data_IF_684459724902
#
_entry.id   IF_684459724902
#
_cell.length_a   1.000
_cell.length_b   1.000
_cell.length_c   1.000
_cell.angle_alpha   90.00
_cell.angle_beta   90.00
_cell.angle_gamma   90.00
#
_symmetry.space_group_name_H-M   'P 1'
#
loop_
_entity.id
_entity.type
_entity.pdbx_description
1 polymer ?
#
# COMPACT_ATOMS: atom_id res chain seq x y z
N UNK A 1 42.17 75.60 -7.11
CA UNK A 1 43.88 75.45 -6.56
C UNK A 1 43.75 74.11 -6.11
N UNK A 2 44.20 72.84 -6.91
CA UNK A 2 44.93 71.80 -6.47
C UNK A 2 43.89 70.33 -5.61
N UNK A 3 43.56 69.46 -6.99
CA UNK A 3 44.22 68.28 -6.61
C UNK A 3 44.23 67.76 -5.29
N UNK A 4 43.81 66.68 -5.46
CA UNK A 4 44.31 65.24 -4.37
C UNK A 4 43.41 64.60 -3.65
N UNK A 5 43.00 63.34 -4.33
CA UNK A 5 43.44 62.01 -4.01
C UNK A 5 42.60 61.20 -3.13
N UNK A 6 42.27 60.01 -3.84
CA UNK A 6 42.34 58.63 -3.31
C UNK A 6 41.05 58.49 -1.92
N UNK A 7 40.55 57.28 -2.09
CA UNK A 7 40.38 55.50 -1.10
C UNK A 7 39.02 55.43 -0.39
N UNK A 8 38.95 53.99 -0.84
CA UNK A 8 38.08 53.56 -0.22
C UNK A 8 36.14 53.04 0.07
N UNK A 9 36.11 52.05 -1.28
CA UNK A 9 35.28 51.13 -0.34
C UNK A 9 34.44 50.33 -1.37
N UNK A 10 35.52 49.15 -1.95
CA UNK A 10 35.40 47.48 -2.26
C UNK A 10 35.07 46.51 -1.11
N UNK A 11 33.98 46.60 -0.14
CA UNK A 11 33.85 45.97 0.81
C UNK A 11 32.48 45.75 1.56
N UNK A 12 31.02 45.90 0.83
CA UNK A 12 30.13 45.73 1.29
C UNK A 12 29.09 44.99 0.52
N UNK A 13 28.96 44.74 -0.66
CA UNK A 13 27.82 44.45 -1.26
C UNK A 13 27.94 42.44 -1.66
N UNK A 14 29.33 41.56 -0.70
CA UNK A 14 29.08 40.63 -0.82
C UNK A 14 28.08 39.71 -0.06
N UNK A 15 28.23 40.15 1.16
CA UNK A 15 27.36 39.70 1.91
C UNK A 15 25.78 39.25 1.84
N UNK A 16 25.36 40.61 1.46
CA UNK A 16 23.60 40.02 0.69
C UNK A 16 23.46 39.41 -0.49
N UNK A 17 24.40 39.01 -1.33
CA UNK A 17 23.82 37.39 -2.22
C UNK A 17 24.25 36.22 -1.77
N UNK A 18 24.71 35.87 -0.46
CA UNK A 18 24.76 34.67 0.13
C UNK A 18 23.67 34.52 1.12
N UNK A 19 23.39 35.28 1.77
CA UNK A 19 22.21 34.30 2.65
C UNK A 19 20.74 34.58 1.69
N UNK A 20 20.92 35.22 0.71
CA UNK A 20 19.46 34.64 -0.09
C UNK A 20 19.45 33.69 -0.80
N UNK A 21 21.13 32.95 -1.60
CA UNK A 21 20.84 32.11 -2.36
C UNK A 21 20.83 31.34 -0.95
N UNK A 22 21.23 30.84 0.63
CA UNK A 22 21.40 30.05 1.25
C UNK A 22 19.55 29.75 1.46
N UNK A 23 18.47 30.81 1.85
CA UNK A 23 17.32 30.91 2.01
C UNK A 23 17.00 30.24 0.78
N UNK A 24 17.19 30.40 -0.09
CA UNK A 24 16.35 30.10 -1.93
C UNK A 24 16.95 28.51 -1.74
N UNK A 25 18.27 27.76 -1.26
CA UNK A 25 18.55 26.23 -1.00
C UNK A 25 17.56 25.59 0.03
N UNK A 26 17.36 26.22 1.07
CA UNK A 26 16.33 25.53 2.26
C UNK A 26 14.84 25.50 1.74
N UNK A 27 14.46 26.45 0.78
CA UNK A 27 13.12 26.54 0.25
C UNK A 27 12.69 25.29 -0.73
N UNK A 28 13.49 24.88 -1.26
CA UNK A 28 13.36 23.63 -2.35
C UNK A 28 13.75 22.09 -1.79
N UNK A 29 14.34 22.20 -0.32
CA UNK A 29 13.87 20.97 -0.09
C UNK A 29 12.63 20.22 0.96
N UNK A 30 11.80 21.32 0.61
CA UNK A 30 10.80 21.05 1.40
C UNK A 30 9.25 20.40 0.93
N UNK A 31 8.88 20.38 -0.01
CA UNK A 31 8.08 19.39 -0.87
C UNK A 31 8.11 18.82 -1.78
N UNK A 32 8.60 17.07 -1.17
CA UNK A 32 8.31 15.66 -1.91
C UNK A 32 8.25 14.92 -0.77
N UNK A 33 7.57 15.10 0.26
CA UNK A 33 7.04 14.24 1.02
C UNK A 33 5.33 14.06 1.12
N UNK A 34 4.64 13.68 -0.13
CA UNK A 34 3.24 13.00 -0.12
C UNK A 34 3.42 12.07 0.86
N UNK A 35 2.75 12.47 2.44
CA UNK A 35 2.11 10.96 3.22
C UNK A 35 1.23 10.37 2.26
N UNK A 36 1.89 9.06 2.01
CA UNK A 36 0.82 8.28 1.70
C UNK A 36 -0.43 7.94 3.17
N UNK A 37 -1.12 8.55 2.99
CA UNK A 37 -1.96 8.11 3.68
C UNK A 37 -1.95 6.72 4.40
N UNK A 38 -1.84 6.57 5.79
CA UNK A 38 -1.44 5.01 6.30
C UNK A 38 -3.41 3.83 6.28
N UNK A 39 -2.80 3.84 5.33
CA UNK A 39 -4.63 3.28 5.03
C UNK A 39 -5.05 1.90 5.73
N UNK A 40 -5.30 1.58 6.95
CA UNK A 40 -5.25 0.43 7.18
C UNK A 40 -5.83 -0.66 5.85
N UNK A 41 -5.51 -1.57 5.88
CA UNK A 41 -5.40 -2.77 4.76
C UNK A 41 -7.10 -3.41 4.52
N UNK A 42 -7.81 -2.82 4.17
CA UNK A 42 -9.24 -3.37 3.69
C UNK A 42 -9.30 -5.15 3.08
N UNK A 43 -9.32 -5.71 4.53
CA UNK A 43 -9.51 -7.37 3.67
C UNK A 43 -10.63 -8.01 2.42
N UNK A 44 -11.37 -7.26 2.15
CA UNK A 44 -12.61 -7.71 1.58
C UNK A 44 -11.85 -6.90 -0.07
N UNK A 45 -11.70 -5.72 0.19
CA UNK A 45 -11.41 -4.94 -1.25
C UNK A 45 -9.47 -5.50 -1.35
N UNK A 46 -8.65 -5.84 -0.47
CA UNK A 46 -7.19 -5.81 -0.79
C UNK A 46 -6.69 -7.62 -0.34
N UNK A 47 -7.24 -8.07 0.21
CA UNK A 47 -6.66 -9.47 0.71
C UNK A 47 -7.76 -11.15 -0.22
N UNK A 48 -8.52 -10.91 0.18
CA UNK A 48 -9.78 -11.32 -0.17
C UNK A 48 -9.65 -12.06 -2.33
N UNK A 49 -9.36 -10.77 -2.55
CA UNK A 49 -9.01 -11.24 -3.90
C UNK A 49 -7.63 -11.89 -3.83
N UNK A 50 -6.59 -11.03 -3.12
CA UNK A 50 -5.38 -12.59 -3.62
C UNK A 50 -5.82 -13.31 -3.16
N UNK A 51 -6.11 -13.71 -1.62
CA UNK A 51 -6.45 -15.20 -1.20
C UNK A 51 -7.56 -16.34 -2.39
N UNK A 52 -8.73 -15.85 -2.84
CA UNK A 52 -9.23 -16.03 -3.97
C UNK A 52 -8.67 -16.37 -5.07
N UNK A 53 -7.89 -16.06 -5.64
CA UNK A 53 -6.46 -15.94 -7.25
C UNK A 53 -5.85 -17.07 -6.74
N UNK A 54 -5.06 -16.68 -5.44
CA UNK A 54 -3.46 -17.78 -5.85
C UNK A 54 -3.79 -18.68 -4.67
N UNK A 55 -4.78 -19.01 -3.82
CA UNK A 55 -5.10 -19.78 -2.84
C UNK A 55 -6.36 -20.48 -2.80
N UNK A 56 -7.12 -20.15 -2.74
CA UNK A 56 -8.52 -20.78 -2.37
C UNK A 56 -8.40 -21.86 -3.52
N UNK A 57 -8.08 -22.38 -4.75
CA UNK A 57 -7.95 -23.37 -5.62
C UNK A 57 -7.31 -24.97 -5.06
N UNK A 58 -6.22 -24.64 -4.10
CA UNK A 58 -6.28 -25.78 -3.19
C UNK A 58 -5.95 -25.82 -1.76
N UNK A 59 -6.87 -24.57 -1.68
CA UNK A 59 -6.76 -24.42 0.51
C UNK A 59 -8.29 -23.73 0.47
N UNK A 60 -9.22 -23.64 -0.42
CA UNK A 60 -10.31 -23.38 -0.14
C UNK A 60 -11.38 -24.39 0.08
N UNK A 61 -13.26 -24.20 -0.15
CA UNK A 61 -14.03 -24.65 0.06
C UNK A 61 -14.31 -26.00 -1.02
N UNK A 62 -13.78 -26.35 -1.88
CA UNK A 62 -13.62 -27.84 -2.89
C UNK A 62 -12.67 -28.73 -2.12
N UNK A 63 -13.32 -29.83 -1.49
CA UNK A 63 -12.57 -30.63 -0.65
C UNK A 63 -11.87 -32.19 -1.34
N UNK A 64 -12.20 -31.93 -2.64
CA UNK A 64 -11.55 -32.47 -3.64
C UNK A 64 -10.46 -32.29 -4.17
N UNK A 65 -10.02 -30.66 -4.19
CA UNK A 65 -8.96 -30.01 -4.94
C UNK A 65 -8.21 -29.62 -3.47
N UNK A 66 -8.81 -29.71 -2.00
CA UNK A 66 -8.27 -29.45 -0.81
C UNK A 66 -6.59 -30.47 -0.69
N UNK A 67 -5.64 -29.19 -0.35
CA UNK A 67 -4.33 -29.69 0.60
C UNK A 67 -4.39 -29.75 1.58
N UNK A 68 -3.88 -30.32 2.48
CA UNK A 68 -3.32 -30.37 3.98
C UNK A 68 -4.35 -29.90 4.84
N UNK A 69 -5.41 -30.40 4.39
CA UNK A 69 -7.29 -30.55 5.08
C UNK A 69 -7.08 -28.90 5.21
N UNK A 70 -6.23 -27.83 4.77
CA UNK A 70 -6.68 -26.47 5.35
C UNK A 70 -7.63 -25.45 4.41
N UNK A 71 -8.23 -24.52 5.43
CA UNK A 71 -9.48 -24.25 4.63
C UNK A 71 -8.99 -22.53 5.36
N UNK A 72 -8.22 -21.60 4.26
CA UNK A 72 -7.75 -20.71 3.95
C UNK A 72 -9.22 -19.37 3.90
N UNK A 73 -10.05 -20.18 3.39
CA UNK A 73 -11.61 -18.99 2.97
C UNK A 73 -12.48 -19.00 4.64
N UNK A 74 -11.87 -19.58 5.41
CA UNK A 74 -12.53 -19.77 7.26
C UNK A 74 -11.86 -19.04 7.75
N UNK A 75 -11.71 -17.45 8.39
CA UNK A 75 -10.88 -17.13 9.05
C UNK A 75 -10.36 -18.05 10.87
N UNK A 76 -11.18 -18.47 10.93
CA UNK A 76 -11.29 -19.39 12.23
C UNK A 76 -9.89 -20.82 11.83
N UNK A 77 -10.01 -21.28 10.43
CA UNK A 77 -8.93 -22.55 9.87
C UNK A 77 -7.83 -21.57 9.66
N UNK A 78 -8.08 -20.55 9.22
CA UNK A 78 -6.60 -19.74 8.26
C UNK A 78 -6.24 -19.19 9.57
N UNK A 79 -6.51 -18.92 10.72
CA UNK A 79 -5.74 -18.51 12.47
C UNK A 79 -5.53 -19.95 13.07
N UNK A 80 -6.22 -21.15 12.88
CA UNK A 80 -5.54 -22.16 13.56
C UNK A 80 -3.90 -22.57 13.64
N UNK A 81 -2.92 -22.91 14.40
CA UNK A 81 -1.89 -23.86 14.38
C UNK A 81 -1.52 -24.85 13.25
N UNK A 82 -0.81 -24.60 12.03
CA UNK A 82 -0.61 -25.28 11.45
C UNK A 82 0.14 -26.76 11.58
N UNK A 83 0.99 -28.19 11.46
CA UNK A 83 1.72 -29.13 11.72
C UNK A 83 2.50 -28.61 12.68
N UNK A 84 3.21 -27.67 11.98
CA UNK A 84 4.69 -27.40 12.55
C UNK A 84 4.66 -26.32 13.93
N UNK A 85 3.67 -26.75 14.24
CA UNK A 85 3.40 -25.50 15.51
C UNK A 85 3.50 -24.06 15.73
N UNK A 86 3.32 -23.58 14.33
CA UNK A 86 3.12 -22.45 13.91
C UNK A 86 1.55 -21.98 13.77
N UNK A 87 0.93 -20.75 13.95
CA UNK A 87 -0.07 -20.71 13.15
C UNK A 87 -0.17 -20.20 11.39
N UNK A 88 -1.09 -20.95 10.94
CA UNK A 88 -1.11 -20.89 9.44
C UNK A 88 -0.87 -19.15 9.08
N UNK A 89 -1.78 -18.40 10.02
CA UNK A 89 -2.20 -17.30 10.01
C UNK A 89 -1.54 -16.49 11.34
N UNK A 90 -0.93 -15.63 11.53
CA UNK A 90 0.10 -15.05 12.98
C UNK A 90 -0.80 -13.77 13.59
N UNK A 91 -1.39 -13.51 13.66
CA UNK A 91 -2.40 -12.11 13.21
C UNK A 91 -1.22 -11.30 14.04
N UNK A 92 -0.55 -9.91 14.03
CA UNK A 92 0.29 -9.23 14.56
C UNK A 92 1.76 -9.67 14.54
N UNK A 93 2.11 -11.32 14.00
CA UNK A 93 3.02 -11.58 13.69
C UNK A 93 3.61 -12.33 12.16
N UNK A 94 3.95 -11.29 11.34
CA UNK A 94 3.94 -12.14 9.71
C UNK A 94 5.45 -13.15 9.84
N UNK A 95 6.51 -12.95 11.11
CA UNK A 95 7.39 -13.93 10.77
C UNK A 95 7.40 -15.16 11.33
N UNK A 96 6.10 -15.34 12.23
CA UNK A 96 5.80 -17.01 12.74
C UNK A 96 4.39 -17.14 12.01
N UNK A 97 4.07 -16.55 10.48
CA UNK A 97 3.57 -17.06 9.53
C UNK A 97 3.65 -17.74 9.09
N UNK A 98 2.53 -19.09 8.90
CA UNK A 98 3.26 -20.02 7.96
C UNK A 98 3.28 -19.48 6.41
N UNK A 99 1.77 -18.81 6.52
CA UNK A 99 1.64 -18.17 5.09
C UNK A 99 2.84 -17.33 4.33
N UNK A 100 3.25 -16.40 5.74
CA UNK A 100 4.08 -16.06 4.77
C UNK A 100 5.67 -16.09 4.52
N UNK A 101 5.75 -17.04 5.51
CA UNK A 101 6.97 -18.47 5.08
C UNK A 101 7.00 -18.92 3.54
N UNK A 102 5.58 -19.12 3.39
CA UNK A 102 5.66 -20.11 1.96
C UNK A 102 5.27 -19.11 1.36
N UNK A 103 5.49 -17.69 1.00
CA UNK A 103 5.32 -16.98 0.02
C UNK A 103 6.60 -16.50 -0.21
N UNK A 104 7.48 -16.47 0.52
CA UNK A 104 8.73 -16.00 0.58
C UNK A 104 9.34 -17.13 0.80
N UNK A 105 9.62 -18.30 0.87
CA UNK A 105 10.87 -19.11 0.73
C UNK A 105 11.42 -19.88 -0.99
N UNK A 106 12.40 -20.36 -0.80
CA UNK A 106 13.29 -20.35 -1.76
C UNK A 106 12.85 -21.48 -1.94
N UNK A 107 12.50 -22.76 -1.50
CA UNK A 107 12.21 -23.95 -1.44
C UNK A 107 11.16 -24.18 -2.61
N UNK A 108 11.05 -24.88 -4.03
CA UNK A 108 10.54 -24.79 -4.84
C UNK A 108 9.33 -25.64 -4.32
N UNK A 109 9.33 -26.34 -3.46
CA UNK A 109 8.60 -27.45 -3.30
C UNK A 109 7.52 -26.99 -2.01
N UNK A 110 7.76 -26.53 -1.30
CA UNK A 110 7.25 -25.40 -0.09
C UNK A 110 6.38 -24.08 -0.62
N UNK A 111 7.11 -23.69 -2.13
CA UNK A 111 6.21 -22.10 -2.25
C UNK A 111 5.13 -22.34 -2.40
N UNK A 112 4.33 -21.45 -2.47
CA UNK A 112 2.73 -21.13 -2.74
C UNK A 112 2.59 -19.65 -3.28
N UNK A 113 1.73 -20.08 -4.23
CA UNK A 113 1.87 -20.83 -5.13
C UNK A 113 2.55 -21.60 -5.44
N UNK A 114 2.24 -23.03 -6.21
CA UNK A 114 3.69 -23.75 -6.71
C UNK A 114 3.71 -22.90 -8.67
N UNK A 115 4.59 -23.12 -8.72
CA UNK A 115 5.65 -22.09 -9.71
C UNK A 115 4.50 -22.74 -11.16
N UNK A 116 4.27 -24.21 -11.35
CA UNK A 116 3.56 -25.09 -12.44
C UNK A 116 1.93 -24.49 -12.43
N UNK A 117 1.63 -23.85 -11.33
CA UNK A 117 0.09 -23.07 -11.48
C UNK A 117 0.22 -21.88 -12.22
N UNK A 118 1.52 -21.58 -13.04
CA UNK A 118 1.44 -19.87 -14.01
C UNK A 118 0.99 -19.25 -13.11
N UNK A 119 0.52 -18.85 -11.45
CA UNK A 119 0.26 -17.66 -10.87
C UNK A 119 0.90 -17.24 -10.19
N UNK A 120 1.50 -16.45 -10.11
CA UNK A 120 2.55 -16.43 -9.09
C UNK A 120 2.69 -14.72 -8.37
N UNK A 121 2.44 -14.84 -7.02
CA UNK A 121 2.01 -13.54 -6.07
C UNK A 121 2.92 -12.65 -6.49
N UNK A 122 2.76 -11.41 -6.85
CA UNK A 122 3.51 -10.36 -7.15
C UNK A 122 4.17 -9.76 -5.86
N UNK A 123 5.99 -9.10 -5.80
CA UNK A 123 6.35 -8.75 -4.30
C UNK A 123 5.44 -7.46 -3.60
N UNK A 124 4.15 -6.38 -4.34
CA UNK A 124 3.91 -6.19 -4.10
C UNK A 124 2.42 -6.75 -3.03
N UNK A 125 2.18 -7.61 -4.21
CA UNK A 125 0.78 -8.54 -2.98
C UNK A 125 1.45 -9.12 -2.23
N UNK A 126 2.59 -9.61 -2.42
CA UNK A 126 3.18 -10.51 -0.87
C UNK A 126 2.83 -9.14 0.23
N UNK A 127 3.97 -8.20 -0.18
CA UNK A 127 3.68 -7.22 0.93
C UNK A 127 2.72 -6.29 1.61
N UNK A 128 1.14 -6.35 0.74
CA UNK A 128 -0.06 -6.41 1.62
C UNK A 128 -0.28 -7.49 2.10
N UNK A 129 -0.12 -8.94 1.91
CA UNK A 129 -0.26 -9.96 2.75
C UNK A 129 0.18 -9.88 3.90
N UNK A 130 1.73 -9.46 3.81
CA UNK A 130 2.21 -9.38 5.11
C UNK A 130 2.07 -7.70 6.06
N UNK A 131 1.52 -6.78 4.96
CA UNK A 131 1.07 -5.95 6.13
C UNK A 131 -0.15 -5.89 6.88
N UNK A 132 -0.89 -6.70 5.97
CA UNK A 132 -2.43 -7.24 6.46
C UNK A 132 -2.22 -8.06 7.92
N UNK A 133 -1.35 -9.14 8.15
CA UNK A 133 -0.79 -9.93 9.16
C UNK A 133 0.13 -8.65 9.74
N UNK A 134 0.76 -8.47 10.15
CA UNK A 134 1.59 -7.05 10.61
C UNK A 134 -0.33 -6.35 11.56
N UNK A 135 -0.85 -5.80 10.66
CA UNK A 135 -2.15 -5.13 11.11
C UNK A 135 -3.16 -5.85 11.87
N UNK A 136 -2.59 -6.81 12.50
CA UNK A 136 -3.57 -8.08 12.90
C UNK A 136 -4.88 -9.33 12.83
N UNK A 137 -4.46 -9.19 11.16
CA UNK A 137 -4.83 -10.11 10.51
C UNK A 137 -6.36 -10.09 10.26
N UNK A 138 -6.86 -8.64 10.55
CA UNK A 138 -8.38 -8.40 10.60
C UNK A 138 -9.44 -8.57 9.84
N UNK A 139 -10.09 -10.26 9.55
CA UNK A 139 -10.70 -10.46 8.27
C UNK A 139 -12.24 -9.71 8.49
N UNK A 140 -12.29 -9.15 6.90
CA UNK A 140 -13.50 -8.52 6.49
C UNK A 140 -15.15 -9.46 6.47
N UNK A 141 -16.10 -9.12 6.28
CA UNK A 141 -17.10 -9.89 5.97
C UNK A 141 -17.40 -9.98 3.85
N UNK A 142 -18.19 -10.39 4.10
CA UNK A 142 -18.52 -10.40 2.21
C UNK A 142 -18.93 -9.13 1.69
N UNK A 143 -18.51 -8.30 0.83
CA UNK A 143 -19.21 -7.33 0.44
C UNK A 143 -20.29 -6.40 0.34
N UNK A 144 -21.49 -7.25 0.66
CA UNK A 144 -22.95 -7.36 0.37
C UNK A 144 -23.31 -7.73 1.79
N UNK A 145 -22.41 -7.77 3.08
CA UNK A 145 -22.62 -7.70 4.46
C UNK A 145 -22.31 -6.65 4.65
N UNK A 146 -21.57 -5.63 4.75
CA UNK A 146 -21.14 -4.63 5.31
C UNK A 146 -21.81 -3.19 4.37
N UNK A 147 -22.28 -2.28 5.22
CA UNK A 147 -23.44 -1.20 4.86
C UNK A 147 -23.10 -0.38 4.26
N UNK A 148 -23.93 0.05 3.23
CA UNK A 148 -23.54 0.37 2.20
C UNK A 148 -23.45 2.10 2.79
N UNK A 149 -21.81 2.55 2.95
CA UNK A 149 -22.15 4.24 3.20
C UNK A 149 -22.18 4.86 1.70
N UNK A 150 -22.81 6.21 1.73
CA UNK A 150 -22.90 6.98 0.57
C UNK A 150 -21.72 8.07 0.86
N UNK A 151 -20.69 7.62 -0.03
CA UNK A 151 -19.87 9.05 0.20
C UNK A 151 -20.08 10.13 -0.43
N UNK A 152 -19.72 11.50 0.58
CA UNK A 152 -19.67 12.77 0.12
C UNK A 152 -19.33 13.27 -1.23
N UNK A 153 -20.20 14.13 -1.65
CA UNK A 153 -19.40 14.21 -2.94
C UNK A 153 -18.52 15.00 -3.14
N UNK A 154 -17.05 15.14 -4.32
CA UNK A 154 -16.22 15.83 -4.01
C UNK A 154 -16.49 17.38 -4.10
N UNK A 155 -17.48 17.88 -4.65
CA UNK A 155 -18.08 19.34 -4.45
C UNK A 155 -19.55 19.17 -4.41
N UNK A 156 -19.79 20.20 -3.54
CA UNK A 156 -20.97 20.56 -2.52
C UNK A 156 -21.93 20.81 -3.65
N UNK A 157 -23.19 20.34 -3.08
CA UNK A 157 -24.17 20.45 -4.38
C UNK A 157 -24.23 20.38 -5.80
N UNK A 158 -23.45 19.72 -6.09
CA UNK A 158 -23.21 18.29 -7.42
C UNK A 158 -23.17 16.80 -6.91
N UNK A 159 -24.55 16.74 -6.68
CA UNK A 159 -25.22 14.85 -6.42
C UNK A 159 -24.68 14.06 -7.62
N UNK A 160 -24.50 14.34 -8.74
CA UNK A 160 -23.96 13.43 -9.90
C UNK A 160 -22.80 12.69 -10.04
N UNK A 161 -22.76 11.47 -10.78
CA UNK A 161 -22.05 10.70 -11.01
C UNK A 161 -20.78 11.73 -11.72
N UNK A 162 -21.19 12.48 -12.35
CA UNK A 162 -19.74 13.37 -12.81
C UNK A 162 -19.13 13.95 -11.89
N UNK A 163 -19.61 14.41 -10.85
CA UNK A 163 -18.55 15.15 -9.58
C UNK A 163 -17.91 13.97 -9.41
N UNK A 164 -17.72 12.88 -9.16
CA UNK A 164 -16.80 11.67 -8.93
C UNK A 164 -16.02 11.58 -9.78
N UNK A 165 -15.99 11.52 -11.10
CA UNK A 165 -15.35 11.21 -12.68
C UNK A 165 -14.75 12.48 -12.70
N UNK A 166 -15.00 13.75 -12.83
CA UNK A 166 -14.74 14.94 -12.68
C UNK A 166 -13.29 14.66 -11.93
N UNK A 167 -13.61 14.63 -10.65
CA UNK A 167 -12.48 14.80 -9.31
C UNK A 167 -10.90 13.60 -9.56
N UNK A 168 -12.27 12.47 -10.16
CA UNK A 168 -10.79 11.54 -10.66
C UNK A 168 -9.60 11.76 -11.69
N UNK A 169 -10.32 12.28 -12.70
CA UNK A 169 -10.01 12.89 -14.24
C UNK A 169 -9.08 13.90 -13.55
N UNK A 170 -9.64 15.24 -12.71
CA UNK A 170 -8.63 16.54 -12.38
C UNK A 170 -7.35 15.29 -11.68
N UNK A 171 -7.70 14.55 -10.38
CA UNK A 171 -6.25 13.67 -10.07
C UNK A 171 -5.22 13.19 -10.58
N UNK A 172 -5.65 12.64 -11.83
CA UNK A 172 -4.76 12.03 -12.74
C UNK A 172 -4.13 12.73 -13.82
N UNK A 173 -4.61 14.24 -13.39
CA UNK A 173 -3.98 15.41 -14.94
C UNK A 173 -4.77 14.86 -16.24
N UNK A 174 -5.97 14.63 -15.80
CA UNK A 174 -6.60 14.27 -17.56
C UNK A 174 -8.40 15.11 -17.64
N UNK A 175 -8.04 15.19 -18.87
CA UNK A 175 -9.58 16.47 -19.66
C UNK A 175 -10.48 15.33 -20.28
N UNK A 176 -11.45 15.48 -19.71
CA UNK A 176 -12.76 14.72 -20.28
C UNK A 176 -12.86 15.24 -21.81
N UNK A 177 -12.81 14.64 -22.91
CA UNK A 177 -13.55 15.35 -23.86
C UNK A 177 -15.14 15.30 -24.44
N UNK A 178 -15.29 15.69 -24.99
CA UNK A 178 -16.90 15.69 -25.35
C UNK A 178 -17.29 14.89 -26.32
#
# INVERSE_FOLDING_TARGET
MKSILCRFKAAHWDLSLKTHILCLLLFISGSLIQANENQTIDFSREILPLLSDACFQCHGPDPKARKGNLRLDIEESAKKHAENEMAVISPGDPLNSELIRRLTTEDEDDLMPPHKLGRPLKKAQIKLLEQWVTEGAKWGKHWSLNPIERPSPPKPGKQSIDAFVENALEKAGLIAQP
#
